data_IF_281494370101
#
_entry.id   IF_281494370101
#
_cell.length_a   1.000
_cell.length_b   1.000
_cell.length_c   1.000
_cell.angle_alpha   90.00
_cell.angle_beta   90.00
_cell.angle_gamma   90.00
#
_symmetry.space_group_name_H-M   'P 1'
#
loop_
_entity.id
_entity.type
_entity.pdbx_description
1 polymer ?
#
# COMPACT_ATOMS: atom_id res chain seq x y z
N UNK A 1 14.82 -27.59 6.43
CA UNK A 1 14.45 -26.69 5.12
C UNK A 1 13.39 -26.78 4.82
N UNK A 2 12.48 -25.74 5.12
CA UNK A 2 10.72 -25.86 4.68
C UNK A 2 10.57 -25.67 3.15
N UNK A 3 10.03 -26.40 3.13
CA UNK A 3 9.76 -27.22 1.61
C UNK A 3 8.75 -26.08 0.87
N UNK A 4 9.05 -24.97 0.55
CA UNK A 4 8.84 -23.94 0.17
C UNK A 4 8.81 -23.96 -1.18
N UNK A 5 7.91 -23.69 -2.11
CA UNK A 5 7.64 -23.64 -3.61
C UNK A 5 8.59 -22.62 -3.95
N UNK A 6 8.88 -23.01 -4.94
CA UNK A 6 9.53 -21.66 -6.05
C UNK A 6 8.67 -20.44 -5.99
N UNK A 7 9.27 -19.92 -6.32
CA UNK A 7 8.20 -18.22 -6.36
C UNK A 7 7.90 -18.51 -8.63
N UNK A 8 6.43 -17.73 -8.41
CA UNK A 8 5.66 -17.92 -9.47
C UNK A 8 7.14 -17.33 -11.23
N UNK A 9 7.23 -17.88 -12.12
CA UNK A 9 8.21 -17.68 -13.08
C UNK A 9 7.66 -16.48 -13.47
N UNK A 10 6.94 -15.64 -13.55
CA UNK A 10 6.65 -13.92 -13.41
C UNK A 10 7.21 -13.08 -12.61
N UNK A 11 7.93 -13.76 -11.47
CA UNK A 11 8.35 -12.92 -10.49
C UNK A 11 10.01 -12.79 -10.89
N UNK A 12 10.41 -13.38 -11.34
CA UNK A 12 11.65 -13.07 -12.31
C UNK A 12 11.91 -11.67 -12.65
N UNK A 13 11.35 -10.54 -12.82
CA UNK A 13 12.08 -9.60 -13.43
C UNK A 13 12.26 -9.07 -12.07
N UNK A 14 11.66 -8.93 -11.03
CA UNK A 14 11.32 -8.71 -9.27
C UNK A 14 12.48 -8.72 -9.06
N UNK A 15 13.04 -10.45 -9.10
CA UNK A 15 13.85 -10.70 -8.77
C UNK A 15 15.13 -10.21 -8.90
N UNK A 16 15.65 -10.66 -10.59
CA UNK A 16 16.41 -10.16 -10.83
C UNK A 16 17.26 -8.38 -10.40
N UNK A 17 15.52 -7.73 -10.58
CA UNK A 17 15.89 -6.26 -10.44
C UNK A 17 16.36 -5.89 -8.87
N UNK A 18 15.81 -6.76 -8.02
CA UNK A 18 16.69 -6.95 -6.66
C UNK A 18 18.15 -7.50 -6.61
N UNK A 19 18.52 -8.77 -7.26
CA UNK A 19 19.70 -8.49 -7.21
C UNK A 19 20.77 -8.20 -7.80
N UNK A 20 20.44 -7.27 -8.59
CA UNK A 20 21.23 -6.29 -9.38
C UNK A 20 21.74 -5.15 -8.49
N UNK A 21 21.06 -4.94 -7.25
CA UNK A 21 21.08 -3.62 -6.57
C UNK A 21 22.39 -3.95 -5.64
N UNK A 22 23.94 -3.16 -5.41
CA UNK A 22 24.17 -3.18 -4.34
C UNK A 22 23.98 -3.52 -2.76
N UNK A 23 25.16 -3.83 -2.10
CA UNK A 23 24.51 -4.07 -0.81
C UNK A 23 24.42 -2.48 -0.51
N UNK A 24 23.71 -1.98 0.63
CA UNK A 24 23.43 -1.19 1.63
C UNK A 24 23.52 -0.76 2.73
N UNK A 25 24.35 0.04 3.16
CA UNK A 25 24.70 -0.11 4.43
C UNK A 25 23.92 0.89 5.28
N UNK A 26 23.77 1.82 4.67
CA UNK A 26 22.62 3.42 4.83
C UNK A 26 21.45 3.77 4.55
N UNK A 27 20.79 3.91 4.95
CA UNK A 27 19.43 4.71 4.38
C UNK A 27 19.41 5.10 3.02
N UNK A 28 20.39 6.27 2.77
CA UNK A 28 21.06 6.76 1.42
C UNK A 28 20.82 5.93 0.62
N UNK A 29 21.94 4.62 1.27
CA UNK A 29 22.33 3.94 -0.35
C UNK A 29 21.16 2.84 -0.31
N UNK A 30 20.24 2.64 0.57
CA UNK A 30 18.93 2.04 0.53
C UNK A 30 17.70 2.25 -0.38
N UNK A 31 17.55 3.83 0.00
CA UNK A 31 16.53 4.45 -0.78
C UNK A 31 17.39 4.76 -2.72
N UNK A 32 18.21 4.97 -2.75
CA UNK A 32 19.28 5.21 -4.07
C UNK A 32 18.66 3.38 -4.64
N UNK A 33 18.88 2.38 -4.00
CA UNK A 33 18.69 1.21 -4.56
C UNK A 33 17.45 1.39 -4.73
N UNK A 34 16.69 1.34 -4.31
CA UNK A 34 14.75 1.40 -4.37
C UNK A 34 14.72 2.41 -5.69
N UNK A 35 15.06 3.54 -5.72
CA UNK A 35 14.85 3.95 -7.00
C UNK A 35 15.08 3.58 -8.35
N UNK A 36 16.70 3.34 -8.06
CA UNK A 36 16.80 2.39 -9.62
C UNK A 36 16.34 1.24 -9.47
N UNK A 37 16.29 0.87 -8.86
CA UNK A 37 15.46 -0.55 -9.30
C UNK A 37 13.62 -0.31 -9.42
N UNK A 38 12.92 0.87 -8.66
CA UNK A 38 11.57 1.16 -9.36
C UNK A 38 11.56 1.45 -10.80
N UNK A 39 12.84 2.28 -11.20
CA UNK A 39 12.82 2.76 -12.41
C UNK A 39 13.36 1.90 -13.70
N UNK A 40 14.29 0.85 -13.44
CA UNK A 40 14.87 -0.62 -14.26
C UNK A 40 13.14 -0.97 -14.23
N UNK A 41 11.81 -1.01 -13.58
CA UNK A 41 10.53 -1.82 -13.15
C UNK A 41 9.67 -1.07 -13.73
N UNK A 42 9.81 0.52 -14.53
CA UNK A 42 8.78 1.66 -14.54
C UNK A 42 8.11 1.05 -16.24
N UNK A 43 6.77 1.37 -16.28
CA UNK A 43 6.32 0.90 -17.55
C UNK A 43 5.82 2.56 -17.74
N UNK A 44 5.81 3.13 -19.61
CA UNK A 44 5.39 4.22 -20.05
C UNK A 44 3.75 4.58 -19.64
N UNK A 45 3.69 5.71 -19.65
CA UNK A 45 1.69 5.83 -19.07
C UNK A 45 1.22 5.73 -20.39
N UNK A 46 0.30 5.61 -20.30
CA UNK A 46 -1.50 4.99 -21.42
C UNK A 46 -1.24 6.56 -21.95
N UNK A 47 -1.08 6.52 -22.91
CA UNK A 47 -1.45 7.55 -24.44
C UNK A 47 -2.54 8.80 -23.58
N UNK A 48 -3.61 7.98 -22.89
CA UNK A 48 -5.08 8.82 -22.52
C UNK A 48 -4.83 8.93 -20.88
N UNK A 49 -3.86 9.27 -20.31
CA UNK A 49 -3.76 9.32 -18.93
C UNK A 49 -3.21 10.99 -18.77
N UNK A 50 -3.57 11.78 -18.21
CA UNK A 50 -3.35 13.03 -17.47
C UNK A 50 -2.88 12.70 -15.91
N UNK A 51 -1.34 13.24 -16.51
CA UNK A 51 -0.86 13.32 -15.39
C UNK A 51 0.04 14.58 -14.51
N UNK A 52 -0.85 14.96 -13.12
CA UNK A 52 -0.96 16.28 -12.81
C UNK A 52 -0.11 16.61 -11.32
N UNK A 53 0.49 17.54 -10.78
CA UNK A 53 0.88 17.78 -9.47
C UNK A 53 -0.08 18.43 -8.61
N UNK A 54 -0.38 18.14 -7.31
CA UNK A 54 -1.33 18.70 -6.63
C UNK A 54 -0.24 18.76 -4.90
N UNK A 55 -0.82 19.67 -4.02
CA UNK A 55 -0.73 19.17 -2.44
C UNK A 55 -1.67 19.43 -1.66
N UNK A 56 -1.99 18.75 -0.67
CA UNK A 56 -2.68 18.64 0.32
C UNK A 56 -1.80 19.28 1.73
N UNK A 57 -3.13 20.68 2.01
CA UNK A 57 -2.03 21.54 3.21
C UNK A 57 -2.16 20.42 4.79
N UNK A 58 -1.28 20.68 5.20
CA UNK A 58 -0.91 19.72 6.74
C UNK A 58 -0.24 21.43 7.51
N UNK A 59 -0.31 20.84 8.75
CA UNK A 59 0.51 21.87 9.58
C UNK A 59 1.92 22.03 9.36
N UNK A 60 2.81 23.26 9.11
CA UNK A 60 3.81 23.20 8.71
C UNK A 60 4.68 22.82 7.46
N UNK A 61 3.37 22.52 6.20
CA UNK A 61 3.57 22.70 5.38
C UNK A 61 2.47 22.32 4.24
N UNK A 62 3.10 21.41 3.07
CA UNK A 62 1.78 20.53 2.52
C UNK A 62 2.83 18.73 2.23
N UNK A 63 1.48 17.86 1.75
CA UNK A 63 1.58 16.93 1.42
C UNK A 63 1.72 16.76 0.02
N UNK A 64 3.40 16.49 -0.98
CA UNK A 64 2.44 16.14 -2.25
C UNK A 64 1.83 15.50 -3.14
N UNK A 65 0.66 15.70 -3.59
CA UNK A 65 -0.05 14.93 -4.23
C UNK A 65 0.21 14.36 -6.01
N UNK A 66 0.28 13.42 -6.65
CA UNK A 66 0.59 13.15 -8.08
C UNK A 66 -0.72 12.40 -8.40
N UNK A 67 -0.92 13.22 -9.57
CA UNK A 67 -2.56 12.63 -9.71
C UNK A 67 -3.03 12.29 -11.20
N UNK A 68 -3.39 10.94 -11.52
CA UNK A 68 -3.71 10.09 -12.78
C UNK A 68 -4.98 10.40 -13.08
N UNK A 69 -5.31 11.15 -13.63
CA UNK A 69 -6.88 10.93 -14.42
C UNK A 69 -6.90 10.67 -15.79
N UNK A 70 -7.20 9.32 -15.94
CA UNK A 70 -7.86 8.54 -17.15
C UNK A 70 -8.74 9.34 -18.11
N UNK A 71 -8.65 9.45 -19.51
CA UNK A 71 -9.79 10.32 -19.91
C UNK A 71 -11.28 9.54 -19.91
N UNK A 72 -12.28 10.09 -19.65
CA UNK A 72 -13.43 9.68 -19.19
C UNK A 72 -13.61 9.05 -18.01
N UNK A 73 -12.79 9.88 -16.98
CA UNK A 73 -12.75 9.26 -15.73
C UNK A 73 -14.11 9.50 -15.02
N UNK A 74 -14.40 8.31 -14.50
CA UNK A 74 -15.62 8.25 -14.04
C UNK A 74 -16.22 8.62 -12.85
N UNK A 75 -15.83 9.73 -11.95
CA UNK A 75 -16.55 10.30 -10.86
C UNK A 75 -15.88 10.12 -9.20
N UNK A 76 -14.82 8.15 -9.46
CA UNK A 76 -14.44 8.00 -8.06
C UNK A 76 -13.36 8.80 -7.94
N UNK A 77 -12.86 8.45 -6.91
CA UNK A 77 -11.18 8.08 -6.09
C UNK A 77 -10.86 7.68 -5.70
N UNK A 78 -9.17 7.06 -5.96
CA UNK A 78 -8.59 6.10 -4.97
C UNK A 78 -7.88 6.87 -4.61
N UNK A 79 -7.23 7.36 -3.13
CA UNK A 79 -5.65 7.52 -2.31
C UNK A 79 -4.68 6.45 -2.81
N UNK A 80 -3.32 6.71 -3.45
CA UNK A 80 -2.41 5.44 -2.74
C UNK A 80 -1.65 5.41 -2.00
N UNK A 81 -0.77 4.62 -1.44
CA UNK A 81 -0.34 4.83 -0.40
C UNK A 81 0.95 3.99 -0.65
N UNK A 82 2.14 4.06 -0.83
CA UNK A 82 3.28 3.27 -1.54
C UNK A 82 3.69 2.60 -0.47
N UNK A 83 4.23 1.44 -0.44
CA UNK A 83 5.38 0.13 -0.14
C UNK A 83 6.66 1.25 0.13
N UNK A 84 7.77 0.58 0.71
CA UNK A 84 8.67 0.86 0.91
C UNK A 84 9.32 0.96 2.69
N UNK A 85 8.38 0.11 3.56
CA UNK A 85 8.85 0.12 4.80
C UNK A 85 9.04 1.53 5.82
N UNK A 86 7.96 2.48 5.00
CA UNK A 86 7.87 4.04 5.98
C UNK A 86 9.02 4.93 5.49
N UNK A 87 10.68 4.00 5.15
CA UNK A 87 11.40 4.69 4.97
C UNK A 87 11.98 5.23 3.43
N UNK A 88 12.15 4.54 2.71
CA UNK A 88 11.56 4.58 0.73
C UNK A 88 10.59 4.49 0.61
N UNK A 89 10.61 5.08 -0.84
CA UNK A 89 9.60 4.91 -1.90
C UNK A 89 9.36 7.02 -1.89
N UNK A 90 8.95 6.97 -2.85
CA UNK A 90 8.37 8.29 -3.49
C UNK A 90 6.96 7.99 -4.50
N UNK A 91 6.87 9.34 -5.15
CA UNK A 91 5.79 9.36 -6.50
C UNK A 91 6.54 8.54 -7.72
N UNK A 92 7.66 8.59 -7.87
CA UNK A 92 8.20 8.06 -8.93
C UNK A 92 8.21 6.17 -8.63
N UNK A 93 8.54 5.52 -7.28
CA UNK A 93 8.79 4.17 -7.17
C UNK A 93 7.29 3.69 -6.75
N UNK A 94 6.25 4.84 -6.77
CA UNK A 94 4.70 3.72 -6.68
C UNK A 94 4.08 4.18 -7.96
N UNK A 95 4.36 4.70 -9.24
CA UNK A 95 4.15 5.70 -10.28
C UNK A 95 3.78 4.15 -10.80
N UNK A 96 4.03 3.18 -11.20
CA UNK A 96 3.35 2.49 -12.16
C UNK A 96 2.20 1.43 -11.24
N UNK A 97 1.98 1.16 -9.92
CA UNK A 97 1.11 0.90 -9.38
C UNK A 97 0.16 1.92 -9.38
N UNK A 98 0.05 3.30 -9.03
CA UNK A 98 -0.81 4.42 -8.99
C UNK A 98 -1.28 3.95 -10.63
N UNK A 99 -0.57 4.68 -11.69
CA UNK A 99 -1.43 4.73 -13.23
C UNK A 99 -2.15 3.68 -13.22
N UNK A 100 -1.47 2.08 -13.05
CA UNK A 100 -2.28 1.25 -13.10
C UNK A 100 -3.81 0.99 -12.34
N UNK A 101 -4.08 1.63 -11.21
CA UNK A 101 -5.48 1.56 -10.48
C UNK A 101 -5.95 2.74 -11.74
N UNK A 102 -5.94 3.84 -12.09
CA UNK A 102 -6.45 4.84 -12.69
C UNK A 102 -6.85 4.47 -14.08
N UNK A 103 -6.13 3.13 -14.76
CA UNK A 103 -6.35 2.98 -15.90
C UNK A 103 -7.45 1.74 -15.82
N UNK A 104 -7.41 0.90 -15.37
CA UNK A 104 -7.73 -0.36 -14.89
C UNK A 104 -9.39 0.20 -14.60
N UNK A 105 -9.59 1.57 -13.35
CA UNK A 105 -10.60 1.59 -12.86
C UNK A 105 -11.34 2.49 -13.83
N UNK A 106 -10.66 3.38 -13.45
CA UNK A 106 -11.25 4.69 -14.62
C UNK A 106 -11.61 5.62 -13.62
N UNK A 107 -11.12 5.33 -12.23
CA UNK A 107 -10.97 6.69 -11.01
C UNK A 107 -9.87 7.38 -11.65
N UNK A 108 -9.50 8.67 -10.38
CA UNK A 108 -8.84 9.63 -10.06
C UNK A 108 -8.01 8.83 -9.34
N UNK A 109 -6.64 8.63 -9.54
CA UNK A 109 -5.57 8.35 -8.38
C UNK A 109 -5.26 9.25 -7.91
N UNK A 110 -5.02 9.20 -6.50
CA UNK A 110 -4.14 10.43 -6.00
C UNK A 110 -3.22 10.14 -5.32
N UNK A 111 -1.61 9.94 -5.65
CA UNK A 111 -0.70 8.91 -5.19
C UNK A 111 0.06 10.43 -4.33
N UNK A 112 0.53 9.77 -3.23
CA UNK A 112 0.55 10.61 -1.48
C UNK A 112 2.30 10.00 -1.47
N UNK A 113 3.23 10.90 -1.54
CA UNK A 113 3.93 11.24 -0.86
C UNK A 113 4.47 12.00 0.04
N UNK A 114 3.99 10.93 1.26
CA UNK A 114 4.59 10.71 2.36
C UNK A 114 5.43 10.94 3.09
N UNK A 115 5.54 11.74 4.67
CA UNK A 115 6.97 11.74 5.00
C UNK A 115 7.68 10.95 5.45
N UNK A 116 9.28 9.99 5.19
CA UNK A 116 9.37 9.13 5.50
C UNK A 116 10.57 9.45 6.66
N UNK A 117 10.34 8.03 7.16
CA UNK A 117 11.72 7.48 8.51
C UNK A 117 12.99 7.53 7.92
N UNK A 118 14.40 7.66 8.81
CA UNK A 118 14.12 8.41 10.25
C UNK A 118 13.80 9.68 10.34
N UNK A 119 13.60 10.35 9.15
CA UNK A 119 13.94 11.64 9.51
C UNK A 119 12.43 12.35 10.44
N UNK A 120 11.13 11.60 9.79
CA UNK A 120 9.74 11.76 10.15
C UNK A 120 9.18 10.11 10.82
N UNK A 121 9.57 10.17 12.03
CA UNK A 121 8.68 8.60 12.63
C UNK A 121 7.54 8.79 13.00
N UNK A 122 6.61 7.58 13.36
CA UNK A 122 5.27 8.12 13.49
C UNK A 122 4.85 8.95 14.60
N UNK A 123 3.89 9.78 14.03
CA UNK A 123 3.11 9.49 13.49
C UNK A 123 2.77 10.37 11.94
N UNK A 124 3.64 10.91 11.36
CA UNK A 124 4.30 11.57 10.56
C UNK A 124 3.67 11.33 8.57
N UNK A 125 3.95 9.74 8.07
CA UNK A 125 3.24 9.38 7.56
C UNK A 125 1.82 9.32 7.58
N UNK A 126 1.28 8.85 8.69
CA UNK A 126 -0.25 8.71 8.74
C UNK A 126 -0.82 9.97 9.05
N UNK A 127 -0.96 10.72 9.46
CA UNK A 127 -1.05 12.61 9.27
C UNK A 127 -0.42 13.15 8.03
N UNK A 128 -0.04 12.83 7.35
CA UNK A 128 -0.21 13.43 5.96
C UNK A 128 -0.76 12.46 5.21
N UNK A 129 -0.82 11.31 5.26
CA UNK A 129 -1.76 10.42 4.56
C UNK A 129 -3.66 10.97 4.74
N UNK A 130 -4.01 10.81 6.08
CA UNK A 130 -5.08 11.04 6.23
C UNK A 130 -5.40 13.13 6.06
N UNK A 131 -4.79 13.76 6.36
CA UNK A 131 -4.81 15.11 5.72
C UNK A 131 -4.62 14.98 4.06
N UNK A 132 -3.81 13.96 3.06
CA UNK A 132 -4.09 13.69 1.87
C UNK A 132 -5.94 13.28 2.02
N UNK A 133 -6.70 12.69 2.24
CA UNK A 133 -7.79 12.19 2.50
C UNK A 133 -8.62 13.18 2.83
N UNK A 134 -8.87 14.08 3.99
CA UNK A 134 -9.36 15.32 4.12
C UNK A 134 -9.34 16.18 3.28
N UNK A 135 -8.15 16.10 2.28
CA UNK A 135 -7.94 17.32 1.03
C UNK A 135 -8.70 17.36 -0.32
N UNK A 136 -8.69 16.11 -0.44
CA UNK A 136 -9.27 14.86 -1.69
C UNK A 136 -10.73 15.20 -1.52
N UNK A 137 -11.41 14.65 -0.25
CA UNK A 137 -12.68 14.96 -0.12
C UNK A 137 -13.49 15.83 -0.18
N UNK A 138 -12.53 17.05 0.49
CA UNK A 138 -13.22 18.22 0.83
C UNK A 138 -12.56 19.41 -0.64
N UNK A 139 -12.14 18.77 -1.83
CA UNK A 139 -12.03 19.17 -3.05
C UNK A 139 -12.71 18.41 -3.82
N UNK A 140 -13.26 16.82 -3.80
CA UNK A 140 -13.76 15.89 -4.92
C UNK A 140 -14.30 16.67 -5.48
N UNK A 141 -15.38 17.86 -5.72
CA UNK A 141 -16.08 18.22 -6.83
C UNK A 141 -15.21 18.89 -7.86
N UNK A 142 -14.09 19.68 -7.17
CA UNK A 142 -12.92 20.38 -7.84
C UNK A 142 -12.34 19.21 -9.31
N UNK A 143 -12.28 18.21 -8.78
CA UNK A 143 -12.00 17.06 -9.55
C UNK A 143 -12.67 16.53 -10.67
N UNK A 144 -14.49 16.91 -10.34
CA UNK A 144 -15.49 16.07 -10.94
C UNK A 144 -15.51 14.26 -10.15
N UNK A 145 -15.39 14.61 -8.94
CA UNK A 145 -15.48 13.26 -8.40
C UNK A 145 -16.74 13.28 -7.17
N UNK A 146 -17.36 12.50 -7.39
CA UNK A 146 -18.22 11.96 -5.83
C UNK A 146 -17.78 11.83 -4.72
N UNK A 147 -17.89 12.51 -3.43
CA UNK A 147 -17.45 12.35 -2.25
C UNK A 147 -17.61 11.28 -1.27
N UNK A 148 -18.75 10.81 -1.85
CA UNK A 148 -19.19 9.29 -1.39
C UNK A 148 -18.13 8.08 -2.20
N UNK A 149 -17.63 8.07 -3.49
CA UNK A 149 -16.70 7.38 -3.91
C UNK A 149 -15.42 7.26 -4.03
N UNK A 150 -14.69 7.67 -2.68
CA UNK A 150 -13.55 7.77 -2.55
C UNK A 150 -12.98 6.69 -1.73
N UNK A 151 -11.73 5.46 -2.47
CA UNK A 151 -11.27 4.39 -1.81
C UNK A 151 -9.89 4.76 -1.16
N UNK A 152 -9.41 4.00 -0.47
CA UNK A 152 -7.63 4.04 0.00
C UNK A 152 -7.25 3.19 -0.35
N UNK A 153 -5.84 3.15 -1.11
CA UNK A 153 -5.19 1.61 -1.49
C UNK A 153 -3.59 1.27 -1.18
N UNK A 154 -3.04 0.78 -0.87
CA UNK A 154 -2.05 0.83 -0.45
C UNK A 154 -1.02 -0.54 -0.42
N UNK A 155 0.45 -1.06 -0.89
CA UNK A 155 1.04 -1.89 -0.58
C UNK A 155 2.07 -2.01 0.52
N UNK A 156 2.01 -2.55 1.42
CA UNK A 156 3.20 -3.02 2.12
C UNK A 156 2.99 -1.92 3.00
N UNK A 157 4.18 -1.22 3.30
CA UNK A 157 3.65 -0.33 4.38
C UNK A 157 3.14 1.03 4.13
N UNK A 158 2.38 0.99 2.87
CA UNK A 158 1.48 1.78 2.03
C UNK A 158 0.13 1.13 2.72
N UNK A 159 0.00 -0.06 2.59
CA UNK A 159 -1.45 -1.52 3.52
C UNK A 159 -1.26 -0.68 4.82
N UNK A 160 -0.74 -0.66 5.47
CA UNK A 160 -0.80 -0.05 6.80
C UNK A 160 -1.35 1.29 7.24
N UNK A 161 -0.83 2.06 6.32
CA UNK A 161 -1.23 3.54 6.13
C UNK A 161 -2.87 3.82 5.67
N UNK A 162 -3.25 2.52 4.58
CA UNK A 162 -4.52 2.47 4.28
C UNK A 162 -4.98 2.17 5.21
N UNK A 163 -4.91 0.83 6.30
CA UNK A 163 -6.24 0.42 7.08
C UNK A 163 -5.83 1.53 8.23
N UNK A 164 -4.84 2.20 8.69
CA UNK A 164 -4.75 3.35 9.42
C UNK A 164 -6.16 4.30 9.37
N UNK A 165 -5.86 4.94 8.17
CA UNK A 165 -6.41 5.87 7.27
C UNK A 165 -8.02 5.69 7.79
N UNK A 166 -8.26 4.23 7.21
CA UNK A 166 -10.00 4.04 7.36
C UNK A 166 -10.28 3.32 8.80
N UNK A 167 -9.32 3.11 9.69
CA UNK A 167 -10.19 3.45 10.98
C UNK A 167 -10.07 4.82 11.76
N UNK A 168 -8.87 6.02 11.54
CA UNK A 168 -9.09 7.20 11.65
C UNK A 168 -10.31 7.90 10.98
N UNK A 169 -10.27 7.16 10.08
CA UNK A 169 -11.72 8.31 9.10
C UNK A 169 -12.85 8.10 10.05
N UNK A 170 -13.24 6.56 10.09
CA UNK A 170 -14.32 5.93 11.20
C UNK A 170 -14.40 6.90 12.71
N UNK A 171 -13.54 6.39 13.28
CA UNK A 171 -13.27 7.05 14.82
C UNK A 171 -13.63 8.67 14.70
N UNK A 172 -12.14 9.12 13.56
CA UNK A 172 -12.99 11.00 13.90
C UNK A 172 -14.13 11.60 12.85
N UNK A 173 -15.24 10.37 12.82
CA UNK A 173 -16.17 10.54 11.88
C UNK A 173 -15.29 11.64 10.50
N UNK A 174 -14.90 11.15 10.28
CA UNK A 174 -13.74 12.14 8.84
C UNK A 174 -14.93 11.90 7.59
N UNK A 175 -14.11 11.67 6.54
CA UNK A 175 -14.40 11.87 5.09
C UNK A 175 -14.81 10.09 4.74
N UNK A 176 -16.01 9.58 4.26
CA UNK A 176 -16.85 8.62 3.95
C UNK A 176 -15.56 7.94 3.08
N UNK A 177 -15.30 6.22 3.33
CA UNK A 177 -14.35 6.05 2.58
C UNK A 177 -15.06 4.75 2.19
N UNK A 178 -15.61 4.40 0.60
CA UNK A 178 -16.13 3.57 0.10
C UNK A 178 -15.55 1.50 0.05
N UNK A 179 -14.44 2.04 0.35
CA UNK A 179 -13.36 0.64 0.16
C UNK A 179 -12.11 1.04 0.66
N UNK A 180 -11.54 0.08 1.00
CA UNK A 180 -9.80 -0.03 1.09
C UNK A 180 -9.33 -1.29 0.76
N UNK A 181 -8.34 -1.41 -0.07
CA UNK A 181 -7.36 -2.49 -0.73
C UNK A 181 -5.82 -2.60 0.20
N UNK A 182 -5.83 -3.61 0.81
CA UNK A 182 -4.56 -3.57 1.47
C UNK A 182 -4.07 -4.86 0.78
N UNK A 183 -2.81 -4.53 0.72
CA UNK A 183 -1.33 -5.39 -0.36
C UNK A 183 -0.53 -5.71 0.22
N UNK A 184 -0.42 -6.61 0.70
CA UNK A 184 0.66 -7.80 1.49
C UNK A 184 1.53 -6.78 2.75
N UNK A 185 -0.09 -6.40 3.49
CA UNK A 185 0.03 -4.91 4.15
C UNK A 185 1.06 -5.27 5.65
N UNK A 186 1.59 -4.47 6.29
CA UNK A 186 2.56 -4.55 7.40
C UNK A 186 1.91 -4.23 8.69
N UNK A 187 0.95 -4.79 9.19
CA UNK A 187 0.00 -4.72 10.04
C UNK A 187 0.38 -4.60 11.56
N UNK A 188 1.41 -4.81 11.86
CA UNK A 188 2.16 -5.35 13.05
C UNK A 188 2.26 -6.35 14.23
N UNK A 189 1.49 -7.35 13.18
CA UNK A 189 1.63 -8.75 13.89
C UNK A 189 3.37 -9.48 13.88
N UNK A 190 3.31 -10.12 15.65
CA UNK A 190 4.51 -10.32 15.73
C UNK A 190 5.63 -10.95 15.32
N UNK A 191 6.02 -10.59 14.94
CA UNK A 191 7.15 -11.05 14.14
C UNK A 191 8.15 -12.50 14.66
N UNK A 192 8.23 -12.73 15.98
CA UNK A 192 8.45 -14.31 16.45
C UNK A 192 7.45 -15.37 16.15
N UNK A 193 6.47 -15.24 15.12
CA UNK A 193 5.48 -16.55 14.93
C UNK A 193 5.06 -16.39 13.55
N UNK A 194 4.54 -17.24 13.07
CA UNK A 194 4.15 -17.69 11.60
C UNK A 194 5.33 -17.32 10.61
N UNK A 195 4.18 -16.79 9.42
CA UNK A 195 5.18 -16.72 8.28
C UNK A 195 6.54 -15.46 8.64
N UNK A 196 6.06 -14.87 9.83
CA UNK A 196 7.72 -13.88 9.65
C UNK A 196 8.67 -14.98 9.92
N UNK A 197 8.29 -16.19 10.91
CA UNK A 197 9.47 -17.04 10.82
C UNK A 197 9.49 -17.74 9.88
N UNK A 198 8.81 -18.73 9.42
CA UNK A 198 8.50 -19.74 8.27
C UNK A 198 9.23 -19.22 6.73
N UNK A 199 8.83 -17.62 6.84
CA UNK A 199 9.76 -16.62 5.79
C UNK A 199 10.70 -15.93 6.02
N UNK A 200 11.35 -16.54 6.80
CA UNK A 200 12.12 -15.17 7.88
C UNK A 200 12.72 -14.69 6.55
N UNK A 201 13.99 -15.43 5.63
CA UNK A 201 14.36 -15.15 4.06
C UNK A 201 13.93 -14.92 3.00
N UNK A 202 12.53 -14.94 3.12
CA UNK A 202 11.77 -14.80 1.44
C UNK A 202 12.38 -13.81 0.55
N UNK A 203 12.37 -14.17 -0.86
CA UNK A 203 13.00 -13.35 -1.84
C UNK A 203 12.29 -12.02 -1.45
N UNK A 204 12.97 -10.86 -1.38
CA UNK A 204 12.13 -9.49 -1.78
C UNK A 204 12.24 -8.84 -0.44
N UNK A 205 11.79 -9.75 0.42
CA UNK A 205 11.26 -9.20 2.19
C UNK A 205 11.94 -9.56 2.98
N UNK A 206 12.49 -9.53 3.92
CA UNK A 206 13.07 -10.36 5.43
C UNK A 206 12.56 -10.21 6.73
N UNK A 207 12.79 -11.03 7.34
CA UNK A 207 12.02 -10.80 8.77
C UNK A 207 13.53 -9.34 9.17
N UNK A 208 14.76 -9.39 8.88
CA UNK A 208 15.66 -8.56 9.30
C UNK A 208 14.79 -6.98 9.31
N UNK A 209 14.79 -7.24 7.44
CA UNK A 209 14.54 -5.73 6.94
C UNK A 209 12.87 -5.33 7.77
N UNK A 210 12.04 -6.23 8.24
CA UNK A 210 11.11 -5.91 9.17
C UNK A 210 11.05 -5.01 10.32
N UNK A 211 11.86 -5.85 11.15
CA UNK A 211 12.20 -5.38 12.68
C UNK A 211 12.87 -4.21 12.48
N UNK A 212 14.42 -3.45 11.54
CA UNK A 212 14.28 -2.43 10.82
C UNK A 212 13.41 -1.36 10.89
N UNK A 213 12.38 -1.60 9.55
CA UNK A 213 11.19 -0.65 9.32
C UNK A 213 10.42 -0.76 11.00
N UNK A 214 10.26 -1.43 11.85
CA UNK A 214 9.54 -0.99 13.04
C UNK A 214 10.29 -0.09 13.74
N UNK A 215 11.56 -0.71 13.80
CA UNK A 215 11.99 0.22 15.16
C UNK A 215 12.09 2.14 14.38
N UNK A 216 12.60 1.96 13.12
CA UNK A 216 12.46 3.35 12.80
C UNK A 216 11.29 4.28 12.91
N UNK A 217 10.09 3.30 12.39
CA UNK A 217 8.84 3.74 12.46
C UNK A 217 8.22 3.74 13.72
N UNK A 218 8.45 3.36 14.27
CA UNK A 218 8.77 3.42 16.20
C UNK A 218 9.49 4.37 16.77
N UNK A 219 9.99 5.08 16.26
CA UNK A 219 11.43 5.95 16.96
C UNK A 219 12.29 5.16 17.56
N UNK A 220 12.33 3.76 17.67
CA UNK A 220 13.12 3.24 18.40
C UNK A 220 12.49 2.20 19.36
N UNK A 221 11.12 2.08 18.96
CA UNK A 221 10.37 1.10 19.84
C UNK A 221 10.04 0.05 19.02
N UNK A 222 10.11 -1.24 20.23
CA UNK A 222 10.11 -2.70 19.75
C UNK A 222 8.12 -2.80 19.14
N UNK A 223 7.30 -2.24 20.23
CA UNK A 223 6.48 -2.96 20.13
C UNK A 223 4.88 -1.55 20.29
N UNK A 224 4.17 -1.18 19.80
CA UNK A 224 3.25 0.22 20.18
C UNK A 224 1.38 -0.58 20.37
N UNK A 225 0.68 -0.17 21.30
CA UNK A 225 -0.29 -0.41 21.26
C UNK A 225 -1.45 0.42 20.89
N UNK A 226 -0.65 1.71 19.92
CA UNK A 226 -1.54 2.49 18.98
C UNK A 226 -1.94 2.07 17.73
N UNK A 227 -3.29 2.04 17.40
CA UNK A 227 -4.41 1.27 16.01
C UNK A 227 -3.92 1.63 14.66
N UNK A 228 -3.49 2.95 14.81
CA UNK A 228 -3.02 4.15 13.66
C UNK A 228 -0.95 3.54 13.30
N UNK A 229 -0.97 3.02 14.18
CA UNK A 229 0.81 2.80 13.99
C UNK A 229 0.37 1.36 13.36
N UNK A 230 0.03 0.70 14.19
CA UNK A 230 -0.18 -0.96 14.22
C UNK A 230 -1.10 -1.41 13.84
N UNK A 231 -2.08 -1.58 13.43
CA UNK A 231 -3.80 -1.76 12.88
C UNK A 231 -4.25 -2.91 13.63
N UNK A 232 -3.05 -3.94 13.65
CA UNK A 232 -3.59 -5.51 14.32
C UNK A 232 -4.08 -5.31 15.88
N UNK A 233 -3.43 -4.31 16.16
CA UNK A 233 -3.00 -3.91 18.14
C UNK A 233 -3.97 -2.74 18.33
N UNK A 234 -5.41 -3.35 18.87
CA UNK A 234 -5.91 -2.70 19.95
C UNK A 234 -7.09 -1.77 18.91
N UNK A 235 -7.24 -2.18 17.65
CA UNK A 235 -8.84 -1.81 16.66
C UNK A 235 -9.82 -2.69 17.45
N UNK A 236 -10.74 -1.63 17.08
CA UNK A 236 -12.22 -2.10 16.85
C UNK A 236 -12.16 -2.64 15.48
N UNK A 237 -12.66 -3.56 14.65
CA UNK A 237 -13.01 -3.66 13.57
C UNK A 237 -14.03 -3.64 13.07
N UNK A 238 -15.35 -3.48 13.99
CA UNK A 238 -16.78 -3.05 13.36
C UNK A 238 -16.81 -1.42 12.67
N UNK A 239 -17.52 -1.52 11.60
CA UNK A 239 -18.12 -0.22 10.53
C UNK A 239 -16.24 0.11 9.98
N UNK A 240 -15.89 -0.32 9.45
CA UNK A 240 -15.00 -0.46 8.50
C UNK A 240 -15.42 -0.30 7.38
N UNK A 241 -14.87 0.31 6.32
CA UNK A 241 -15.15 0.02 5.31
C UNK A 241 -15.06 -1.18 4.38
N UNK A 242 -15.86 -1.68 3.56
CA UNK A 242 -15.50 -2.78 3.06
C UNK A 242 -14.08 -3.05 2.38
N UNK A 243 -12.89 -4.39 2.66
CA UNK A 243 -11.66 -4.71 2.39
C UNK A 243 -11.45 -5.55 1.53
N UNK A 244 -10.57 -5.08 0.72
CA UNK A 244 -9.71 -6.85 -0.29
C UNK A 244 -8.19 -6.40 0.38
N UNK A 245 -8.36 -7.74 1.19
CA UNK A 245 -6.84 -8.17 1.62
C UNK A 245 -6.32 -9.04 0.74
N UNK A 246 -4.72 -8.69 0.04
CA UNK A 246 -4.34 -9.47 -0.73
C UNK A 246 -3.24 -9.56 -0.28
N UNK A 247 -2.54 -11.10 0.18
CA UNK A 247 -0.85 -11.50 0.71
C UNK A 247 -0.30 -12.24 -0.42
N UNK A 248 0.91 -12.31 -0.43
CA UNK A 248 1.22 -12.95 -0.85
C UNK A 248 2.22 -14.28 -0.39
N UNK A 249 1.98 -15.49 -0.92
CA UNK A 249 2.29 -16.86 -0.10
C UNK A 249 3.50 -17.06 0.39
N UNK A 250 4.74 -16.27 -0.40
CA UNK A 250 6.00 -16.33 -0.31
C UNK A 250 6.77 -14.99 0.28
N UNK A 251 5.82 -14.88 1.07
CA UNK A 251 6.09 -13.30 2.25
C UNK A 251 5.83 -13.56 3.99
N UNK A 252 6.83 -13.38 4.62
CA UNK A 252 7.18 -12.81 6.30
C UNK A 252 5.76 -12.12 6.40
N UNK A 253 4.93 -11.19 5.56
CA UNK A 253 3.44 -10.91 6.02
C UNK A 253 2.34 -11.78 5.98
N UNK A 254 2.24 -12.47 5.40
CA UNK A 254 1.48 -13.21 5.09
C UNK A 254 0.11 -13.42 6.15
N UNK A 255 0.29 -13.70 7.40
CA UNK A 255 -0.55 -13.83 8.35
C UNK A 255 -0.87 -12.54 9.04
N UNK A 256 0.01 -11.55 8.56
CA UNK A 256 -0.67 -10.31 8.94
C UNK A 256 -1.83 -10.07 8.20
N UNK A 257 -2.16 -10.13 6.78
CA UNK A 257 -3.22 -10.28 5.76
C UNK A 257 -4.25 -11.19 6.50
N UNK A 258 -3.79 -12.31 6.51
CA UNK A 258 -4.95 -13.36 7.50
C UNK A 258 -5.39 -13.04 8.32
N UNK A 259 -5.13 -12.30 9.90
CA UNK A 259 -5.08 -12.02 10.73
C UNK A 259 -6.29 -11.16 10.63
N UNK A 260 -5.54 -10.20 10.13
CA UNK A 260 -6.39 -8.65 9.95
C UNK A 260 -8.17 -9.43 9.39
N UNK A 261 -7.88 -9.90 8.01
CA UNK A 261 -9.15 -10.06 6.97
C UNK A 261 -10.07 -11.17 8.15
N UNK A 262 -9.64 -11.79 9.41
CA UNK A 262 -10.59 -12.63 9.90
C UNK A 262 -10.92 -11.85 11.16
N UNK A 263 -10.04 -11.06 11.96
CA UNK A 263 -10.33 -9.73 12.60
C UNK A 263 -12.25 -8.94 11.79
N UNK A 264 -11.81 -8.86 10.85
CA UNK A 264 -12.89 -7.97 9.91
C UNK A 264 -14.01 -8.87 9.74
N UNK A 265 -14.25 -9.81 9.47
CA UNK A 265 -15.44 -11.21 9.23
C UNK A 265 -15.80 -11.00 11.13
N UNK A 266 -15.13 -11.15 11.74
CA UNK A 266 -15.55 -11.56 13.47
C UNK A 266 -16.29 -10.13 13.59
N UNK A 267 -15.62 -8.94 12.84
CA UNK A 267 -16.55 -8.04 13.79
C UNK A 267 -17.84 -7.44 12.27
N UNK A 268 -18.28 -8.65 11.77
CA UNK A 268 -19.32 -8.74 10.65
C UNK A 268 -18.72 -7.30 9.36
N UNK A 269 -17.81 -6.83 9.13
CA UNK A 269 -16.76 -5.79 8.37
C UNK A 269 -17.01 -7.15 7.02
N UNK A 270 -17.62 -6.25 5.56
CA UNK A 270 -17.23 -6.82 4.42
C UNK A 270 -15.61 -7.16 4.22
N UNK A 271 -15.46 -8.33 3.88
CA UNK A 271 -14.23 -8.46 3.32
C UNK A 271 -13.53 -9.59 2.58
N UNK A 272 -12.96 -9.29 1.28
CA UNK A 272 -12.50 -10.27 0.60
C UNK A 272 -11.10 -10.21 0.71
N UNK A 273 -10.69 -11.99 0.96
CA UNK A 273 -9.40 -12.35 1.43
C UNK A 273 -8.68 -13.14 0.09
N UNK A 274 -7.61 -12.94 -0.19
CA UNK A 274 -6.90 -13.57 -1.27
C UNK A 274 -5.45 -13.67 -1.09
N UNK A 275 -4.83 -15.13 -1.06
CA UNK A 275 -3.45 -15.30 -0.86
C UNK A 275 -3.20 -15.61 -2.73
N UNK A 276 -2.30 -14.61 -2.92
CA UNK A 276 -1.15 -14.82 -4.26
C UNK A 276 -0.08 -16.35 -4.00
N UNK A 277 -0.57 -17.44 -5.23
CA UNK A 277 0.07 -18.53 -4.92
C UNK A 277 1.48 -17.88 -5.80
N UNK A 278 2.36 -18.75 -5.35
CA UNK A 278 3.83 -18.49 -5.35
C UNK A 278 4.51 -17.07 -5.90
N UNK A 279 3.60 -15.95 -5.23
CA UNK A 279 4.01 -14.41 -5.33
C UNK A 279 5.05 -14.28 -4.46
N UNK A 280 5.70 -13.58 -4.48
CA UNK A 280 6.69 -12.49 -3.41
C UNK A 280 6.67 -11.24 -3.11
N UNK A 281 6.64 -10.98 -1.42
CA UNK A 281 6.48 -9.02 -1.50
C UNK A 281 6.74 -8.34 -2.73
N UNK A 282 6.10 -7.54 -2.65
CA UNK A 282 6.37 -6.37 -3.84
C UNK A 282 5.85 -6.80 -5.35
N UNK A 283 5.01 -7.60 -5.63
CA UNK A 283 4.49 -8.14 -6.85
C UNK A 283 3.61 -7.46 -7.63
N UNK A 284 2.73 -6.72 -7.13
CA UNK A 284 2.05 -5.82 -8.13
C UNK A 284 3.05 -4.19 -8.69
N UNK A 285 4.15 -4.03 -8.82
CA UNK A 285 5.25 -3.43 -8.94
C UNK A 285 5.80 -3.99 -10.40
N UNK A 286 5.20 -5.39 -10.63
CA UNK A 286 5.90 -5.48 -11.73
C UNK A 286 4.43 -5.93 -12.86
N UNK A 287 3.63 -5.89 -12.14
CA UNK A 287 2.23 -5.82 -12.62
C UNK A 287 1.38 -5.71 -14.47
N UNK A 288 2.31 -5.59 -15.10
CA UNK A 288 2.85 -5.83 -16.50
C UNK A 288 3.67 -6.70 -17.00
N UNK A 289 4.44 -7.16 -16.40
CA UNK A 289 5.44 -8.34 -17.05
C UNK A 289 4.94 -9.70 -17.60
N UNK A 290 3.95 -10.09 -16.46
CA UNK A 290 3.37 -11.50 -16.60
C UNK A 290 1.76 -11.80 -16.57
N UNK A 291 1.25 -12.59 -17.11
CA UNK A 291 -0.04 -12.53 -16.94
C UNK A 291 -0.73 -12.66 -15.63
N UNK A 292 0.23 -13.99 -14.60
CA UNK A 292 0.17 -14.20 -13.59
C UNK A 292 -0.23 -13.21 -12.75
N UNK A 293 0.73 -12.23 -12.56
CA UNK A 293 0.68 -11.16 -11.79
C UNK A 293 -0.09 -10.26 -12.36
N UNK A 294 -0.38 -9.75 -13.34
CA UNK A 294 -1.73 -9.27 -14.03
C UNK A 294 -2.83 -9.43 -13.60
N UNK A 295 -3.52 -10.79 -13.45
CA UNK A 295 -4.55 -11.51 -13.14
C UNK A 295 -4.67 -10.79 -11.53
N UNK A 296 -3.90 -11.18 -10.72
CA UNK A 296 -3.57 -10.95 -9.19
C UNK A 296 -4.00 -9.40 -8.92
N UNK A 297 -3.14 -8.57 -10.17
CA UNK A 297 -3.86 -7.00 -10.08
C UNK A 297 -5.25 -6.71 -10.55
N UNK A 298 -5.50 -7.53 -11.34
CA UNK A 298 -7.27 -7.06 -11.76
C UNK A 298 -8.46 -7.52 -10.87
N UNK A 299 -7.90 -8.37 -9.90
CA UNK A 299 -8.69 -8.98 -8.86
C UNK A 299 -8.75 -7.58 -7.89
N UNK A 300 -7.94 -6.71 -7.45
CA UNK A 300 -7.95 -5.60 -6.94
C UNK A 300 -8.24 -4.46 -7.79
N UNK A 301 -8.45 -4.44 -9.19
CA UNK A 301 -9.00 -3.44 -9.59
C UNK A 301 -10.87 -3.64 -9.92
N UNK A 302 -10.94 -5.19 -9.77
CA UNK A 302 -12.60 -5.69 -9.99
C UNK A 302 -13.19 -5.55 -8.31
N UNK A 303 -12.61 -5.83 -7.19
CA UNK A 303 -13.37 -5.15 -6.16
C UNK A 303 -13.39 -3.27 -6.25
N UNK A 304 -12.62 -2.82 -6.72
CA UNK A 304 -12.53 -1.61 -6.53
C UNK A 304 -13.76 -0.82 -7.40
N UNK A 305 -13.63 -1.40 -8.31
CA UNK A 305 -14.95 -1.29 -9.24
C UNK A 305 -16.50 -1.53 -8.77
N UNK A 306 -16.23 -2.52 -8.62
CA UNK A 306 -17.63 -2.91 -7.78
C UNK A 306 -17.97 -2.11 -6.67
N UNK A 307 -16.66 -1.25 -5.81
CA UNK A 307 -17.21 -0.81 -5.09
C UNK A 307 -17.38 0.80 -5.13
N UNK A 308 -16.60 1.30 -5.99
CA UNK A 308 -16.63 2.48 -6.68
C UNK A 308 -18.31 2.77 -7.67
N UNK A 309 -18.25 1.94 -8.57
CA UNK A 309 -19.51 2.30 -9.24
C UNK A 309 -21.05 3.03 -8.89
N UNK A 310 -21.47 3.42 -8.98
CA UNK A 310 -22.91 4.37 -8.78
C UNK A 310 -24.09 2.99 -8.57
#
# INVERSE_FOLDING_TARGET
>A
MTDQPDPHPDMRPLIEARDAMPPAKTVAEQRANWTQMSEALRAPYPENMTVTMDAAPRPGGSVPLRVYKPAGANGSAILYFHGGGFMKGDLDSGDTVAWGYAQETGAVVFSVDYRLTPEHAFPAAFDDCYAALEYVAGKALDYGIDPGRIAVAGDSAGGNLAAAVSLAARDRNGPQIAAQVLVYPMLGLNLALGTAVTAADAPGLTKKALSEYWLLYLNGAEVTDNPYAAPLVGADFAALPPAFIHTAELDPLCDDGVVYADRLKAAATPVTYRCAERMIHGFTRIRHTGPAVKHEFDLLCGFLKEHLDP
#
